data_IF_582269609952
#
_entry.id   IF_582269609952
#
_cell.length_a   1.000
_cell.length_b   1.000
_cell.length_c   1.000
_cell.angle_alpha   90.00
_cell.angle_beta   90.00
_cell.angle_gamma   90.00
#
_symmetry.space_group_name_H-M   'P 1'
#
loop_
_entity.id
_entity.type
_entity.pdbx_description
1 polymer ?
#
# COMPACT_ATOMS: atom_id res chain seq x y z
N UNK A 1 12.62 1.20 -17.72
CA UNK A 1 12.01 0.23 -17.76
C UNK A 1 11.70 -0.36 -16.36
N UNK A 2 12.41 -0.83 -15.23
CA UNK A 2 11.29 -1.04 -13.63
C UNK A 2 10.62 -0.22 -13.31
N UNK A 3 10.44 0.94 -13.61
CA UNK A 3 9.75 1.81 -12.39
C UNK A 3 8.18 1.86 -13.77
N UNK A 4 8.17 1.39 -14.57
CA UNK A 4 6.88 1.69 -15.52
C UNK A 4 6.11 0.10 -14.72
N UNK A 5 7.00 -1.21 -15.06
CA UNK A 5 6.94 -2.13 -14.67
C UNK A 5 6.35 -2.34 -12.83
N UNK A 6 6.71 -1.08 -12.14
CA UNK A 6 6.33 -1.14 -10.76
C UNK A 6 5.06 -0.76 -10.46
N UNK A 7 4.85 0.51 -11.61
CA UNK A 7 3.37 1.41 -11.64
C UNK A 7 2.40 0.82 -11.86
N UNK A 8 2.44 -0.26 -13.05
CA UNK A 8 1.68 -0.73 -13.59
C UNK A 8 1.70 -1.95 -12.35
N UNK A 9 2.38 -2.82 -11.37
CA UNK A 9 2.03 -3.46 -11.02
C UNK A 9 0.72 -3.03 -9.28
N UNK A 10 1.31 -1.64 -9.27
CA UNK A 10 1.04 -0.46 -8.11
C UNK A 10 -0.88 -0.34 -8.54
N UNK A 11 -0.86 -0.25 -9.86
CA UNK A 11 -2.27 0.12 -10.30
C UNK A 11 -3.16 -1.28 -10.21
N UNK A 12 -2.44 -2.24 -10.64
CA UNK A 12 -2.80 -3.58 -10.53
C UNK A 12 -3.56 -4.20 -8.78
N UNK A 13 -2.47 -3.67 -8.30
CA UNK A 13 -2.96 -4.18 -6.79
C UNK A 13 -3.92 -3.15 -6.31
N UNK A 14 -4.05 -1.93 -6.18
CA UNK A 14 -5.03 -0.90 -6.13
C UNK A 14 -6.69 -1.62 -7.05
N UNK A 15 -6.73 -1.68 -7.93
CA UNK A 15 -7.14 -2.28 -8.37
C UNK A 15 -8.20 -3.82 -7.51
N UNK A 16 -7.60 -4.65 -7.33
CA UNK A 16 -7.19 -6.18 -6.97
C UNK A 16 -8.23 -5.76 -5.50
N UNK A 17 -7.53 -5.11 -5.08
CA UNK A 17 -8.11 -4.46 -3.32
C UNK A 17 -9.19 -3.94 -3.56
N UNK A 18 -9.22 -2.91 -4.37
CA UNK A 18 -10.85 -2.16 -4.32
C UNK A 18 -12.19 -3.56 -4.79
N UNK A 19 -12.05 -4.21 -5.46
CA UNK A 19 -13.15 -5.03 -5.88
C UNK A 19 -12.58 -6.31 -5.20
N UNK A 20 -11.62 -6.36 -4.24
CA UNK A 20 -11.79 -7.51 -2.74
C UNK A 20 -13.12 -6.91 -2.11
N UNK A 21 -13.99 -7.63 -1.43
CA UNK A 21 -15.20 -6.77 -0.82
C UNK A 21 -15.38 -8.22 0.17
N UNK A 22 -14.19 -8.89 0.88
CA UNK A 22 -14.65 -9.71 1.69
C UNK A 22 -13.49 -10.08 2.34
N UNK A 23 -13.45 -10.02 3.77
CA UNK A 23 -12.39 -11.22 4.60
C UNK A 23 -12.23 -12.41 4.19
N UNK A 24 -13.08 -12.89 3.27
CA UNK A 24 -12.91 -14.58 2.73
C UNK A 24 -11.46 -14.27 1.95
N UNK A 25 -10.73 -13.55 1.96
CA UNK A 25 -9.17 -13.64 1.28
C UNK A 25 -8.23 -13.79 2.25
N UNK A 26 -8.53 -14.40 3.23
CA UNK A 26 -6.96 -15.00 4.17
C UNK A 26 -5.56 -15.87 3.57
N UNK A 27 -5.11 -14.66 3.25
CA UNK A 27 -3.44 -15.75 3.18
C UNK A 27 -2.58 -14.31 2.53
N UNK A 28 -1.34 -15.51 2.12
CA UNK A 28 -0.65 -14.44 1.34
C UNK A 28 -1.09 -14.11 0.00
N UNK A 29 -1.84 -14.90 -0.26
CA UNK A 29 -2.08 -14.81 -1.99
C UNK A 29 -3.52 -13.67 -2.06
N UNK A 30 -3.75 -13.49 -0.64
CA UNK A 30 -4.54 -12.05 -1.12
C UNK A 30 -4.39 -10.66 -1.02
N UNK A 31 -5.47 -10.14 -2.04
CA UNK A 31 -5.12 -8.75 -2.16
C UNK A 31 -4.82 -7.55 -1.74
N UNK A 32 -5.47 -7.84 -0.51
CA UNK A 32 -4.92 -7.00 0.78
C UNK A 32 -3.31 -7.19 1.45
N UNK A 33 -3.44 -8.45 1.49
CA UNK A 33 -1.90 -9.02 2.01
C UNK A 33 -0.85 -8.31 1.14
N UNK A 34 -0.83 -9.08 -0.15
CA UNK A 34 0.00 -8.37 -1.60
C UNK A 34 0.66 -7.29 -1.40
N UNK A 35 -0.88 -6.19 -1.16
CA UNK A 35 -0.50 -4.53 -1.32
C UNK A 35 -0.20 -3.99 0.11
N UNK A 36 -0.40 -4.60 0.85
CA UNK A 36 -0.05 -4.24 2.25
C UNK A 36 1.46 -4.45 2.22
N UNK A 37 2.69 -5.81 1.79
CA UNK A 37 3.72 -6.13 1.58
C UNK A 37 4.29 -5.11 0.57
N UNK A 38 3.63 -5.19 -0.75
CA UNK A 38 3.74 -4.05 -1.74
C UNK A 38 4.38 -2.41 -0.84
N UNK A 39 3.36 -2.38 -0.33
CA UNK A 39 4.03 -0.85 0.95
C UNK A 39 4.72 -0.79 1.48
N UNK A 40 5.15 -1.64 2.40
CA UNK A 40 5.82 -2.14 2.70
C UNK A 40 7.52 -1.97 2.93
N UNK A 41 7.49 -2.67 1.39
CA UNK A 41 8.73 -2.70 0.88
C UNK A 41 9.20 -1.32 -0.49
N UNK A 42 8.01 -0.71 -0.62
CA UNK A 42 7.99 0.45 -1.65
C UNK A 42 7.74 1.65 -1.18
N UNK A 43 7.53 2.00 -0.12
CA UNK A 43 6.70 3.26 0.41
C UNK A 43 8.24 3.67 1.31
N UNK A 44 8.90 4.64 0.83
CA UNK A 44 10.10 5.21 1.79
C UNK A 44 9.96 5.70 2.62
N UNK A 45 10.62 5.32 3.90
CA UNK A 45 10.69 6.14 4.71
C UNK A 45 11.70 7.33 4.84
N UNK A 46 11.36 8.36 4.26
CA UNK A 46 12.21 9.69 4.26
C UNK A 46 11.67 10.84 5.01
N UNK A 47 12.69 11.46 5.88
CA UNK A 47 12.02 12.51 6.60
C UNK A 47 11.17 13.46 5.57
N UNK A 48 10.97 13.43 4.30
CA UNK A 48 11.29 14.59 3.08
C UNK A 48 9.53 14.22 2.99
N UNK A 49 8.68 12.65 3.03
CA UNK A 49 7.61 12.97 2.67
C UNK A 49 6.64 13.32 3.59
N UNK A 50 5.44 13.52 3.27
CA UNK A 50 4.88 13.56 4.17
C UNK A 50 3.96 12.93 5.07
N UNK A 51 3.98 13.17 6.66
CA UNK A 51 4.20 12.73 7.77
C UNK A 51 3.12 11.64 8.48
N UNK A 52 2.48 11.56 6.92
CA UNK A 52 1.44 10.56 6.75
C UNK A 52 1.86 8.82 6.32
N UNK A 53 2.73 9.10 5.48
CA UNK A 53 3.38 7.81 4.89
C UNK A 53 3.73 6.93 6.34
N UNK A 54 4.78 8.34 7.04
CA UNK A 54 5.31 7.21 8.60
C UNK A 54 4.18 7.11 8.52
N UNK A 55 3.36 7.29 9.41
CA UNK A 55 2.07 6.77 10.02
C UNK A 55 1.48 5.86 9.44
N UNK A 56 0.91 5.93 8.40
CA UNK A 56 0.57 4.72 7.45
C UNK A 56 1.47 3.49 7.51
N UNK A 57 2.44 3.54 7.48
CA UNK A 57 3.42 2.32 7.61
C UNK A 57 4.00 1.92 9.11
N UNK A 58 4.12 2.58 10.43
CA UNK A 58 3.45 1.82 11.32
C UNK A 58 1.97 1.80 11.64
N UNK A 59 0.96 2.14 11.57
CA UNK A 59 0.07 1.60 11.43
C UNK A 59 -0.28 0.30 10.57
N UNK A 60 0.23 -0.11 9.14
CA UNK A 60 0.40 -1.08 8.46
C UNK A 60 1.14 -2.58 9.17
N UNK A 61 2.34 -1.82 9.85
CA UNK A 61 3.37 -2.79 9.85
C UNK A 61 2.82 -4.27 11.20
N UNK A 62 3.09 -5.17 10.90
CA UNK A 62 2.80 -6.35 12.09
C UNK A 62 3.16 -6.35 13.29
N UNK A 63 2.16 -5.91 13.88
CA UNK A 63 2.50 -5.34 15.35
C UNK A 63 1.18 -6.21 16.45
N UNK A 64 1.41 -6.73 17.70
CA UNK A 64 0.49 -7.29 18.08
C UNK A 64 -0.43 -6.67 19.14
N UNK A 65 0.19 -4.99 18.77
CA UNK A 65 -0.96 -4.01 19.33
C UNK A 65 -1.85 -3.44 18.41
N UNK A 66 -1.60 -3.55 17.22
CA UNK A 66 -2.59 -2.83 16.18
C UNK A 66 -3.26 -4.50 15.81
N UNK A 67 -5.14 -4.02 15.81
CA UNK A 67 -5.58 -5.00 15.64
C UNK A 67 -6.82 -4.21 14.56
N UNK A 68 -5.92 -4.00 13.44
CA UNK A 68 -7.33 -3.31 11.97
C UNK A 68 -8.20 -4.49 11.45
N UNK A 69 -9.53 -3.77 11.51
CA UNK A 69 -10.31 -4.42 10.80
C UNK A 69 -9.98 -4.56 9.60
N UNK A 70 -10.45 -5.65 8.52
CA UNK A 70 -10.47 -5.65 7.61
C UNK A 70 -10.30 -4.79 6.74
N UNK A 71 -11.86 -4.07 6.92
CA UNK A 71 -11.97 -2.66 5.99
C UNK A 71 -11.03 -1.32 6.41
N UNK A 72 -10.81 -1.37 7.73
CA UNK A 72 -9.37 -0.37 7.97
C UNK A 72 -8.05 -0.48 7.36
N UNK A 73 -8.07 -1.57 7.36
CA UNK A 73 -7.04 -1.92 6.88
C UNK A 73 -6.95 -1.60 5.42
N UNK A 74 -8.11 -2.04 4.49
CA UNK A 74 -8.20 -1.95 2.78
C UNK A 74 -8.19 -0.40 3.47
N UNK A 75 -8.60 0.44 3.52
CA UNK A 75 -8.80 1.77 3.37
C UNK A 75 -7.35 2.13 3.60
N UNK A 76 -6.53 1.86 5.04
CA UNK A 76 -4.96 2.68 4.91
C UNK A 76 -4.21 2.02 3.74
N UNK A 77 -4.46 0.69 3.30
CA UNK A 77 -3.69 0.06 2.06
C UNK A 77 -4.10 0.90 0.80
N UNK A 78 -5.04 1.17 0.83
CA UNK A 78 -5.62 2.21 -0.80
C UNK A 78 -5.32 3.58 -0.34
N UNK A 79 -4.79 3.75 0.71
CA UNK A 79 -4.49 5.52 1.03
C UNK A 79 -3.01 5.38 0.85
N UNK A 80 -2.00 4.61 1.13
CA UNK A 80 -1.01 3.76 1.22
C UNK A 80 -0.77 4.07 -0.61
N UNK A 81 -1.41 3.31 -1.16
CA UNK A 81 -0.78 2.84 -2.76
C UNK A 81 -1.10 4.43 -3.49
N UNK A 82 -2.21 5.18 -3.41
CA UNK A 82 -2.17 6.35 -3.73
C UNK A 82 -1.18 6.95 -3.31
N UNK A 83 -0.87 7.45 -2.18
CA UNK A 83 0.58 8.18 -1.67
C UNK A 83 1.45 7.50 -2.75
N UNK A 84 1.89 6.38 -2.89
CA UNK A 84 3.08 5.81 -3.64
C UNK A 84 3.21 6.39 -4.72
N UNK A 85 1.81 6.09 -5.93
CA UNK A 85 1.90 6.52 -7.10
C UNK A 85 1.81 7.86 -7.41
N UNK A 86 1.24 8.57 -6.11
CA UNK A 86 1.44 10.07 -6.55
C UNK A 86 2.92 10.68 -6.09
N UNK A 87 4.22 9.99 -5.78
CA UNK A 87 5.45 10.00 -5.03
C UNK A 87 5.97 9.88 -6.80
N UNK A 88 6.07 8.62 -7.03
CA UNK A 88 6.35 8.05 -8.24
C UNK A 88 6.04 8.71 -9.73
N UNK A 89 4.95 8.67 -9.63
CA UNK A 89 4.94 9.80 -10.54
C UNK A 89 5.57 11.37 -10.62
N UNK A 90 5.48 12.05 -9.33
CA UNK A 90 6.52 13.41 -9.05
C UNK A 90 7.78 13.29 -9.31
N UNK A 91 8.31 11.85 -9.16
CA UNK A 91 9.69 11.10 -8.85
C UNK A 91 9.89 11.35 -11.15
N UNK A 92 8.91 11.22 -11.60
CA UNK A 92 8.88 10.59 -13.31
C UNK A 92 9.16 11.91 -14.30
N UNK A 93 8.58 12.44 -13.55
CA UNK A 93 7.96 14.43 -14.03
C UNK A 93 9.09 15.45 -13.84
N UNK A 94 10.01 14.95 -12.69
CA UNK A 94 10.83 15.89 -12.15
C UNK A 94 12.12 15.85 -12.87
#
# INVERSE_FOLDING_TARGET
MAAQALLTRLRALGQALEEATDTGDVGSSSPLHQAREFLLTHLPQEPSLPYRADDLLEELAPSPHIHLRWEEERELVLEGLGMLHYLWQRQLTS
#
